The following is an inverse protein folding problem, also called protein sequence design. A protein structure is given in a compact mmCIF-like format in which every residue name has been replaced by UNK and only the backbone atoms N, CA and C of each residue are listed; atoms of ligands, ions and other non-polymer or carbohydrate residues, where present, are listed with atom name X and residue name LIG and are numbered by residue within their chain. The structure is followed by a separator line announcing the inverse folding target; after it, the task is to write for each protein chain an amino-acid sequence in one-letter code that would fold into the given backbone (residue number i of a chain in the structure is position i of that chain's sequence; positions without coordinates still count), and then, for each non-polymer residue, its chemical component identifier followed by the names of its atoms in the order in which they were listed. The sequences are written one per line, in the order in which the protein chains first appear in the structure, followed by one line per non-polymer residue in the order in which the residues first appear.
data_IF_846199675262
#
_entry.id   IF_846199675262
#
_cell.length_a   1.000
_cell.length_b   1.000
_cell.length_c   1.000
_cell.angle_alpha   90.00
_cell.angle_beta   90.00
_cell.angle_gamma   90.00
#
_symmetry.space_group_name_H-M   'P 1'
#
loop_
_entity.id
_entity.type
_entity.pdbx_description
1 polymer ?
#
# COMPACT_ATOMS: atom_id res chain seq x y z
N UNK A 1 18.11 1.52 -15.28
CA UNK A 1 17.96 0.68 -13.80
C UNK A 1 17.77 -0.10 -14.37
N UNK A 2 17.71 -1.41 -12.70
CA UNK A 2 17.02 -2.15 -12.74
C UNK A 2 15.62 -2.45 -12.84
N UNK A 3 15.10 -3.49 -13.24
CA UNK A 3 13.69 -3.73 -13.23
C UNK A 3 13.13 -4.42 -12.03
N UNK A 4 12.42 -3.86 -11.59
CA UNK A 4 11.95 -4.66 -10.01
C UNK A 4 10.51 -5.13 -9.97
N UNK A 5 10.33 -6.32 -9.80
CA UNK A 5 8.92 -6.72 -9.37
C UNK A 5 8.59 -6.31 -7.73
N UNK A 6 7.23 -5.84 -8.11
CA UNK A 6 6.39 -5.28 -6.77
C UNK A 6 4.93 -6.17 -6.53
N UNK A 7 4.97 -7.23 -7.60
CA UNK A 7 3.40 -7.80 -7.45
C UNK A 7 4.02 -8.85 -6.58
N UNK A 8 2.93 -9.28 -5.43
CA UNK A 8 2.96 -10.33 -3.97
C UNK A 8 3.18 -11.96 -5.12
N UNK A 9 3.64 -12.77 -4.82
CA UNK A 9 3.52 -14.27 -5.21
C UNK A 9 1.95 -14.48 -5.56
N UNK A 10 1.35 -14.43 -4.05
CA UNK A 10 0.05 -14.54 -3.77
C UNK A 10 -0.70 -13.82 -5.04
N UNK A 11 -0.82 -12.84 -5.53
CA UNK A 11 -1.53 -11.68 -6.16
C UNK A 11 -1.12 -12.74 -7.92
N UNK A 12 0.20 -13.58 -8.16
CA UNK A 12 0.10 -14.17 -9.58
C UNK A 12 -0.40 -14.98 -9.66
N UNK A 13 -0.45 -15.91 -8.33
CA UNK A 13 -1.27 -16.79 -7.76
C UNK A 13 -2.64 -16.86 -8.39
N UNK A 14 -3.37 -16.20 -7.49
CA UNK A 14 -4.42 -15.64 -7.91
C UNK A 14 -4.58 -15.27 -9.45
N UNK A 15 -4.11 -14.49 -9.89
CA UNK A 15 -4.64 -14.23 -11.48
C UNK A 15 -4.14 -15.49 -12.22
N UNK A 16 -3.52 -16.45 -11.89
CA UNK A 16 -3.04 -17.53 -12.66
C UNK A 16 -4.04 -18.67 -12.68
N UNK A 17 -4.99 -18.67 -11.53
CA UNK A 17 -6.29 -19.45 -11.03
C UNK A 17 -7.35 -19.90 -11.92
N UNK A 18 -7.16 -18.55 -12.91
CA UNK A 18 -8.12 -18.37 -13.91
C UNK A 18 -9.90 -18.80 -13.26
N UNK A 19 -10.00 -18.54 -12.26
CA UNK A 19 -11.63 -18.73 -11.97
C UNK A 19 -11.54 -20.38 -11.05
N UNK A 20 -10.49 -20.79 -10.83
CA UNK A 20 -10.61 -21.89 -10.13
C UNK A 20 -10.78 -21.56 -8.78
N UNK A 21 -12.45 -22.00 -8.71
CA UNK A 21 -12.47 -21.90 -6.91
C UNK A 21 -11.95 -22.55 -5.65
N UNK A 22 -11.60 -23.34 -6.14
CA UNK A 22 -11.34 -24.28 -4.59
C UNK A 22 -9.51 -23.35 -5.02
N UNK A 23 -8.71 -23.16 -5.75
CA UNK A 23 -7.55 -22.52 -5.53
C UNK A 23 -7.66 -21.05 -5.08
N UNK A 24 -8.48 -20.38 -5.68
CA UNK A 24 -9.40 -19.35 -5.11
C UNK A 24 -9.13 -19.31 -3.36
N UNK A 25 -9.67 -20.26 -3.31
CA UNK A 25 -10.52 -20.01 -1.62
C UNK A 25 -9.84 -20.70 -0.98
N UNK A 26 -8.46 -21.40 -1.15
CA UNK A 26 -7.17 -21.65 -0.69
C UNK A 26 -6.66 -20.72 -0.26
N UNK A 27 -6.13 -19.28 -1.26
CA UNK A 27 -5.50 -18.28 -1.65
C UNK A 27 -6.29 -17.46 -0.57
N UNK A 28 -7.55 -17.24 -0.79
CA UNK A 28 -8.05 -16.01 0.30
C UNK A 28 -8.41 -16.61 1.94
N UNK A 29 -7.89 -18.04 2.50
CA UNK A 29 -7.96 -18.01 3.49
C UNK A 29 -6.77 -17.54 4.11
N UNK A 30 -5.64 -17.13 3.72
CA UNK A 30 -4.23 -16.73 3.88
C UNK A 30 -4.24 -14.83 3.69
N UNK A 31 -5.63 -14.37 3.67
CA UNK A 31 -5.65 -12.72 3.38
C UNK A 31 -5.04 -11.63 4.06
N UNK A 32 -4.44 -12.00 4.52
CA UNK A 32 -3.79 -11.28 5.98
C UNK A 32 -1.78 -11.42 5.75
N UNK A 33 -2.04 -12.25 4.13
CA UNK A 33 -0.53 -12.67 4.72
C UNK A 33 0.60 -11.26 3.73
N UNK A 34 1.91 -11.07 4.31
CA UNK A 34 2.51 -10.10 3.76
C UNK A 34 3.10 -10.68 1.87
N UNK A 35 2.61 -12.03 1.72
CA UNK A 35 2.77 -12.60 0.17
C UNK A 35 2.03 -11.84 -1.06
N UNK A 36 0.98 -10.89 -0.44
CA UNK A 36 0.39 -9.83 -1.16
C UNK A 36 0.82 -8.76 -1.83
N UNK A 37 1.94 -8.50 -1.14
CA UNK A 37 2.99 -7.22 -1.91
C UNK A 37 4.10 -7.61 -1.25
N UNK A 38 4.95 -6.88 -2.35
CA UNK A 38 6.48 -7.40 -2.23
C UNK A 38 6.77 -6.12 -2.36
N UNK A 39 8.01 -6.27 -1.42
CA UNK A 39 9.08 -5.18 -1.08
C UNK A 39 10.05 -5.17 -2.06
N UNK A 40 10.88 -3.68 -2.04
CA UNK A 40 11.81 -3.83 -3.08
C UNK A 40 13.32 -3.34 -1.78
N UNK A 41 14.25 -4.05 -1.27
CA UNK A 41 14.85 -3.86 -0.62
C UNK A 41 15.91 -3.01 -1.39
N UNK A 42 15.92 -1.73 -0.71
CA UNK A 42 17.71 -0.67 -0.96
C UNK A 42 18.58 -1.04 0.04
N UNK A 43 20.06 -1.31 -0.48
CA UNK A 43 20.98 -1.46 0.34
C UNK A 43 22.10 -0.70 -0.08
N UNK A 44 23.14 -0.07 1.02
CA UNK A 44 24.24 0.63 0.50
C UNK A 44 25.31 0.15 1.57
N UNK A 45 26.84 0.79 1.44
CA UNK A 45 27.41 0.19 2.43
C UNK A 45 27.36 1.19 3.72
N UNK A 46 27.76 0.79 4.33
CA UNK A 46 27.86 1.73 5.75
C UNK A 46 29.08 2.21 5.71
N UNK A 47 28.91 3.46 6.33
CA UNK A 47 30.39 4.38 6.55
C UNK A 47 30.56 4.82 8.45
N UNK A 48 29.67 3.91 9.22
CA UNK A 48 30.21 4.23 10.69
C UNK A 48 29.33 5.47 10.76
N UNK A 49 27.97 6.37 10.61
CA UNK A 49 27.19 6.95 10.53
C UNK A 49 25.80 5.74 11.69
N UNK A 50 25.34 6.40 12.86
CA UNK A 50 24.84 5.89 13.77
C UNK A 50 23.51 5.94 13.00
N UNK A 51 23.23 6.63 12.33
CA UNK A 51 21.73 6.67 11.55
C UNK A 51 21.76 7.21 9.62
N UNK A 52 20.79 6.92 9.41
CA UNK A 52 21.11 7.10 7.77
C UNK A 52 19.66 7.80 7.35
N UNK A 53 19.59 9.25 6.36
CA UNK A 53 18.37 9.37 6.00
C UNK A 53 18.50 8.91 4.03
N UNK A 54 17.05 8.15 4.22
CA UNK A 54 16.68 8.00 3.10
C UNK A 54 15.96 9.17 2.06
N UNK A 55 16.42 9.09 1.12
CA UNK A 55 15.42 10.00 0.13
C UNK A 55 14.68 9.00 -0.95
N UNK A 56 13.45 8.77 -1.24
CA UNK A 56 12.99 8.06 -2.14
C UNK A 56 12.56 9.26 -3.53
N UNK A 57 12.03 9.51 -4.67
CA UNK A 57 11.45 10.15 -5.28
C UNK A 57 11.45 9.63 -6.93
N UNK A 58 10.34 9.68 -7.15
CA UNK A 58 9.76 9.80 -9.07
C UNK A 58 10.66 10.49 -9.75
N UNK A 59 10.85 12.18 -8.80
CA UNK A 59 11.66 13.05 -9.83
C UNK A 59 12.87 13.05 -9.29
N UNK A 60 14.01 13.24 -10.11
CA UNK A 60 15.59 13.15 -10.22
C UNK A 60 15.63 14.24 -9.56
N UNK A 61 15.15 15.86 -9.49
CA UNK A 61 15.71 16.52 -8.64
C UNK A 61 15.18 16.33 -7.03
N UNK A 62 14.63 14.97 -6.21
CA UNK A 62 13.97 14.76 -5.28
C UNK A 62 13.59 16.24 -5.16
N UNK A 63 12.38 16.71 -5.27
CA UNK A 63 11.60 17.80 -5.03
C UNK A 63 10.32 17.42 -4.31
N UNK A 64 9.80 15.97 -4.69
CA UNK A 64 9.00 15.66 -3.68
C UNK A 64 9.80 13.87 -2.65
N UNK A 65 10.34 14.26 -2.42
CA UNK A 65 11.22 12.93 -1.78
C UNK A 65 10.23 12.50 -0.71
N UNK A 66 9.84 11.20 -0.48
CA UNK A 66 10.20 11.07 0.91
C UNK A 66 11.30 10.66 1.51
N UNK A 67 11.35 10.76 3.03
CA UNK A 67 12.44 10.64 4.06
C UNK A 67 11.98 9.93 4.70
N UNK A 68 12.89 8.66 5.12
CA UNK A 68 12.77 7.79 6.17
C UNK A 68 14.62 7.70 6.63
N UNK A 69 14.54 7.90 7.88
CA UNK A 69 15.75 7.48 9.34
C UNK A 69 15.59 5.87 9.38
N UNK A 70 16.89 5.35 9.07
CA UNK A 70 17.65 3.85 9.34
C UNK A 70 18.90 4.25 9.99
N UNK A 71 18.34 2.75 11.07
CA UNK A 71 19.44 2.69 12.12
C UNK A 71 21.09 2.30 11.65
N UNK A 72 21.82 3.09 11.60
CA UNK A 72 22.98 2.55 11.26
C UNK A 72 23.49 1.09 10.78
N UNK A 73 23.32 0.34 11.82
CA UNK A 73 23.47 -1.17 12.23
C UNK A 73 23.02 -1.83 10.91
N UNK A 74 21.81 -1.47 10.33
CA UNK A 74 21.18 -2.46 9.19
C UNK A 74 21.10 -1.32 7.77
N UNK A 75 21.97 -1.07 7.06
CA UNK A 75 22.05 -0.65 5.82
C UNK A 75 21.22 -0.71 4.87
N UNK A 76 19.89 -1.06 5.16
CA UNK A 76 18.65 -1.62 4.40
C UNK A 76 17.25 -1.16 4.62
N UNK A 77 16.86 -0.52 4.00
CA UNK A 77 15.43 -0.43 3.94
C UNK A 77 14.35 -1.25 2.92
N UNK A 78 13.31 -1.32 3.76
CA UNK A 78 12.04 -2.19 2.69
C UNK A 78 10.90 -1.23 2.65
N UNK A 79 11.05 -1.12 0.89
CA UNK A 79 9.82 -0.13 0.89
C UNK A 79 8.90 -0.93 0.21
N UNK A 80 7.44 -0.56 0.21
CA UNK A 80 6.72 -1.05 0.22
C UNK A 80 5.52 -0.14 -0.38
N UNK A 81 4.36 -0.71 -0.99
CA UNK A 81 3.29 0.42 -1.94
C UNK A 81 4.03 0.78 -3.04
N UNK A 82 4.86 0.71 -3.77
CA UNK A 82 5.83 1.36 -4.68
C UNK A 82 4.30 0.93 -5.74
N UNK A 83 4.09 2.50 -7.18
CA UNK A 83 3.26 2.24 -8.24
C UNK A 83 4.00 1.72 -9.03
N UNK A 84 3.36 0.86 -10.05
CA UNK A 84 3.92 -0.08 -11.01
C UNK A 84 4.00 0.74 -12.15
N UNK A 85 5.52 0.40 -13.13
CA UNK A 85 6.05 1.35 -13.84
C UNK A 85 6.48 2.43 -13.97
N UNK A 86 6.88 2.86 -12.69
CA UNK A 86 7.19 4.01 -12.05
C UNK A 86 9.02 3.59 -11.95
N UNK A 87 9.45 4.84 -12.80
CA UNK A 87 10.83 4.94 -12.31
C UNK A 87 11.52 5.80 -10.96
N UNK A 88 12.24 5.42 -9.92
CA UNK A 88 12.38 5.69 -8.71
C UNK A 88 13.71 5.73 -8.85
N UNK A 89 13.89 7.29 -7.58
CA UNK A 89 15.44 7.95 -7.79
C UNK A 89 15.67 7.64 -6.53
N UNK A 90 16.57 7.60 -5.48
CA UNK A 90 17.24 7.01 -4.21
C UNK A 90 18.59 7.89 -4.14
N UNK A 91 18.94 8.32 -2.89
CA UNK A 91 20.11 8.52 -2.06
C UNK A 91 19.86 8.33 -0.93
N UNK A 92 20.89 7.99 0.03
CA UNK A 92 21.43 8.30 1.26
C UNK A 92 22.34 8.65 2.19
N UNK A 93 21.96 9.39 3.13
CA UNK A 93 22.81 10.42 3.96
C UNK A 93 23.13 10.08 5.17
N UNK A 94 24.21 9.90 5.31
CA UNK A 94 24.88 9.69 6.92
C UNK A 94 24.37 11.01 7.43
N UNK A 95 23.91 10.63 8.96
CA UNK A 95 23.41 11.86 9.66
C UNK A 95 24.74 12.47 10.30
N UNK A 96 25.65 12.01 10.31
CA UNK A 96 26.83 12.46 11.12
C UNK A 96 27.66 12.89 10.31
N UNK A 97 28.26 12.12 9.88
CA UNK A 97 29.36 12.14 8.25
C UNK A 97 28.72 13.17 7.32
N UNK A 98 27.37 13.43 7.13
CA UNK A 98 27.37 14.53 6.37
C UNK A 98 27.28 14.15 4.68
N UNK A 99 28.17 12.29 4.49
CA UNK A 99 28.72 12.32 3.30
C UNK A 99 27.08 11.56 2.83
N UNK A 100 26.68 11.74 1.60
CA UNK A 100 25.83 11.23 0.30
C UNK A 100 26.26 10.43 -0.61
N UNK A 101 25.37 9.46 -0.81
CA UNK A 101 25.87 8.26 -1.70
C UNK A 101 25.70 9.01 -2.99
N UNK A 102 25.88 8.44 -4.07
CA UNK A 102 25.09 8.81 -5.23
C UNK A 102 23.73 8.17 -5.94
N UNK A 103 23.27 8.72 -6.85
CA UNK A 103 21.92 8.36 -6.87
C UNK A 103 21.84 7.09 -7.37
N UNK A 104 21.20 6.41 -6.72
CA UNK A 104 20.48 5.50 -7.18
C UNK A 104 19.61 4.87 -8.54
N UNK A 105 18.93 4.22 -9.03
CA UNK A 105 17.75 4.15 -9.91
C UNK A 105 17.46 2.78 -9.81
N UNK A 106 15.79 2.69 -9.65
CA UNK A 106 15.22 1.45 -10.21
C UNK A 106 13.99 1.74 -11.12
N UNK A 107 13.57 0.95 -11.54
CA UNK A 107 12.25 0.63 -12.14
C UNK A 107 10.94 -0.05 -11.73
N UNK A 108 9.72 -0.02 -11.37
CA UNK A 108 9.00 -1.38 -11.15
C UNK A 108 8.45 -1.66 -12.24
N UNK A 109 8.38 -3.08 -12.46
CA UNK A 109 7.19 -3.66 -13.28
C UNK A 109 6.23 -3.05 -13.61
N UNK A 110 5.29 -3.59 -14.81
CA UNK A 110 4.31 -2.78 -15.20
C UNK A 110 3.48 -3.45 -14.40
N UNK A 111 2.44 -3.51 -14.11
CA UNK A 111 0.94 -4.10 -13.31
C UNK A 111 -0.35 -3.49 -13.51
N UNK A 112 -1.37 -4.14 -13.69
CA UNK A 112 -2.83 -3.67 -14.05
C UNK A 112 -3.34 -3.67 -12.47
N UNK A 113 -2.85 -4.70 -11.24
CA UNK A 113 -2.95 -4.72 -10.33
C UNK A 113 -2.10 -3.96 -8.81
N UNK A 114 -2.54 -3.46 -8.04
CA UNK A 114 -1.96 -2.56 -6.91
C UNK A 114 -2.10 -2.71 -6.02
N UNK A 115 -1.81 -4.01 -4.87
CA UNK A 115 -2.05 -4.17 -3.82
C UNK A 115 -1.05 -3.57 -2.65
N UNK A 116 -1.67 -2.76 -1.59
CA UNK A 116 -1.32 -1.83 -0.81
C UNK A 116 -1.11 -2.64 1.09
N UNK A 117 -0.06 -2.56 1.00
CA UNK A 117 0.16 -3.15 2.01
C UNK A 117 0.19 -1.52 3.45
N UNK A 118 -0.92 -2.13 4.41
CA UNK A 118 -1.57 -1.33 5.69
C UNK A 118 -1.55 -2.12 6.66
N UNK A 119 -0.52 -2.00 7.94
CA UNK A 119 -0.49 -2.94 9.14
C UNK A 119 -1.97 -3.05 9.55
N UNK A 120 -2.54 -4.51 9.79
CA UNK A 120 -3.68 -4.38 10.34
C UNK A 120 -4.65 -4.44 9.51
N UNK A 121 -4.63 -4.08 8.54
CA UNK A 121 -5.88 -4.24 7.53
C UNK A 121 -5.25 -5.02 6.30
N UNK A 122 -6.51 -5.98 6.30
CA UNK A 122 -6.48 -7.01 5.20
C UNK A 122 -7.32 -6.40 3.19
N UNK A 123 -6.74 -6.75 2.58
CA UNK A 123 -7.57 -6.74 1.06
C UNK A 123 -7.27 -5.04 0.33
N UNK A 124 -6.25 -4.62 1.16
CA UNK A 124 -6.12 -3.40 0.23
C UNK A 124 -5.24 -2.96 -0.81
N UNK A 125 -6.65 -1.84 -2.00
CA UNK A 125 -5.97 -2.11 -3.39
C UNK A 125 -6.03 -0.61 -3.67
N UNK A 126 -5.27 -0.23 -4.57
CA UNK A 126 -5.22 0.99 -5.29
C UNK A 126 -6.24 0.71 -6.69
N UNK A 127 -7.42 1.60 -6.57
CA UNK A 127 -8.13 1.48 -7.89
C UNK A 127 -7.17 2.24 -9.32
N UNK A 128 -6.11 2.40 -8.83
CA UNK A 128 -5.46 3.15 -10.54
C UNK A 128 -4.97 1.83 -11.69
N UNK A 129 -4.75 2.23 -12.54
CA UNK A 129 -4.12 1.56 -13.87
C UNK A 129 -5.49 0.69 -14.72
N UNK A 130 -6.37 1.07 -14.07
CA UNK A 130 -7.63 0.70 -14.83
C UNK A 130 -8.07 1.41 -15.87
N UNK A 131 -8.26 0.97 -17.41
CA UNK A 131 -8.67 1.21 -18.63
C UNK A 131 -10.18 1.98 -18.37
N UNK A 132 -10.47 3.02 -18.99
CA UNK A 132 -11.63 3.47 -19.48
C UNK A 132 -11.35 3.87 -20.92
N UNK A 133 -13.15 4.34 -21.11
CA UNK A 133 -13.51 4.84 -22.42
C UNK A 133 -12.75 6.20 -22.47
N UNK A 134 -12.11 6.85 -21.60
CA UNK A 134 -11.67 8.28 -21.91
C UNK A 134 -10.29 8.19 -21.52
N UNK A 135 -9.86 7.22 -21.20
CA UNK A 135 -8.19 7.29 -20.07
C UNK A 135 -8.34 5.57 -19.29
N UNK A 136 -7.45 6.36 -18.32
CA UNK A 136 -6.86 5.58 -17.32
C UNK A 136 -7.38 6.10 -15.99
N UNK A 137 -7.66 5.25 -14.86
CA UNK A 137 -7.34 5.22 -13.60
C UNK A 137 -6.38 6.34 -12.95
N UNK A 138 -6.30 7.37 -12.45
CA UNK A 138 -4.60 7.54 -12.02
C UNK A 138 -4.50 6.50 -10.59
N UNK A 139 -3.29 6.12 -10.36
CA UNK A 139 -3.23 5.73 -9.42
C UNK A 139 -2.95 6.48 -7.84
N UNK A 140 -2.78 6.24 -6.98
CA UNK A 140 -2.98 7.01 -5.37
C UNK A 140 -4.30 8.02 -5.18
N UNK A 141 -5.07 7.73 -5.92
CA UNK A 141 -6.23 8.45 -6.07
C UNK A 141 -7.60 7.55 -5.11
N UNK A 142 -7.39 6.60 -5.34
CA UNK A 142 -9.01 5.98 -5.17
C UNK A 142 -8.76 3.97 -4.30
N UNK A 143 -8.57 4.27 -3.35
CA UNK A 143 -8.21 2.73 -2.62
C UNK A 143 -9.44 2.16 -1.92
N UNK A 144 -9.64 0.73 -1.84
CA UNK A 144 -10.41 0.27 -1.49
C UNK A 144 -9.95 -0.98 -0.10
N UNK A 145 -10.39 -1.56 0.85
CA UNK A 145 -10.19 -2.38 1.79
C UNK A 145 -10.82 -2.74 2.33
N UNK A 146 -10.34 -3.74 3.54
CA UNK A 146 -10.99 -4.77 4.11
C UNK A 146 -11.62 -3.64 5.34
N UNK A 147 -12.53 -3.73 6.51
CA UNK A 147 -12.82 -3.20 7.56
C UNK A 147 -11.54 -2.39 8.70
N UNK A 148 -11.44 -1.40 8.88
CA UNK A 148 -10.71 -0.77 9.77
C UNK A 148 -10.36 -0.91 11.54
N UNK A 149 -11.80 -1.06 11.66
CA UNK A 149 -12.26 -0.88 13.65
C UNK A 149 -12.26 -2.19 13.93
N UNK A 150 -12.48 -3.67 13.24
CA UNK A 150 -12.32 -4.39 13.60
C UNK A 150 -11.42 -5.03 14.83
N UNK A 151 -11.70 -6.05 15.04
CA UNK A 151 -11.28 -6.71 16.49
C UNK A 151 -10.27 -7.59 16.74
N UNK A 152 -10.10 -8.68 15.29
CA UNK A 152 -9.54 -9.35 15.03
C UNK A 152 -8.29 -8.97 13.93
N UNK A 153 -7.07 -9.49 13.73
CA UNK A 153 -6.22 -9.40 13.09
C UNK A 153 -6.60 -9.27 11.42
N UNK A 154 -5.95 -8.60 11.03
CA UNK A 154 -6.40 -8.00 9.39
C UNK A 154 -7.58 -7.14 9.33
N UNK A 155 -8.16 -6.53 10.30
CA UNK A 155 -9.34 -5.92 10.40
C UNK A 155 -9.48 -4.47 11.32
N UNK A 156 -8.28 -4.65 12.11
CA UNK A 156 -8.07 -3.65 12.70
C UNK A 156 -6.70 -2.96 12.83
N UNK A 157 -7.00 -1.58 12.40
CA UNK A 157 -5.64 -0.79 11.64
C UNK A 157 -4.74 -0.29 13.14
N UNK A 158 -3.50 -0.51 13.07
CA UNK A 158 -2.30 -0.40 13.93
C UNK A 158 -2.32 1.10 13.75
N UNK A 159 -1.00 1.55 14.36
CA UNK A 159 -0.64 2.82 14.66
C UNK A 159 0.15 2.80 13.16
N UNK A 160 1.21 2.17 12.94
CA UNK A 160 1.60 2.04 11.56
C UNK A 160 0.81 1.67 10.56
N UNK A 161 -0.17 1.44 10.66
CA UNK A 161 -1.12 1.16 9.41
C UNK A 161 -1.85 3.04 9.05
N UNK A 162 -1.97 3.40 10.05
CA UNK A 162 -2.45 4.86 10.09
C UNK A 162 -1.86 5.70 9.80
N UNK A 163 -0.45 5.37 9.92
CA UNK A 163 0.51 6.40 9.39
C UNK A 163 1.16 5.98 7.93
N UNK A 164 0.78 5.23 7.65
CA UNK A 164 0.74 4.56 6.29
C UNK A 164 -0.21 5.44 5.34
N UNK A 165 -1.35 5.01 5.69
CA UNK A 165 -2.69 5.68 5.51
C UNK A 165 -2.62 7.36 5.17
N UNK A 166 -2.02 8.29 6.44
CA UNK A 166 -1.94 9.43 6.63
C UNK A 166 -1.02 9.87 5.86
N UNK A 167 0.55 9.31 6.07
CA UNK A 167 1.84 10.22 5.85
C UNK A 167 2.14 9.98 4.05
N UNK A 168 2.26 8.49 3.69
CA UNK A 168 2.44 7.08 2.43
C UNK A 168 1.38 7.81 1.17
N UNK A 169 0.24 7.13 1.92
CA UNK A 169 -0.80 6.80 1.03
C UNK A 169 -1.85 8.65 0.58
N UNK A 170 -1.87 9.64 1.61
CA UNK A 170 -1.92 10.64 2.04
C UNK A 170 -3.44 10.88 2.04
N UNK A 171 -4.46 9.51 2.55
CA UNK A 171 -5.92 9.57 2.36
C UNK A 171 -6.91 10.84 3.02
N UNK A 172 -7.13 11.35 2.63
CA UNK A 172 -8.40 12.75 3.10
C UNK A 172 -9.74 12.19 3.39
N UNK A 173 -9.87 10.90 2.80
CA UNK A 173 -11.19 10.35 3.25
C UNK A 173 -11.55 9.04 3.18
N UNK A 174 -12.49 8.72 4.17
CA UNK A 174 -12.88 6.67 4.57
C UNK A 174 -14.64 7.25 4.34
N UNK A 175 -14.76 6.34 3.50
CA UNK A 175 -16.36 5.82 2.99
C UNK A 175 -16.39 4.81 3.54
N UNK A 176 -17.56 4.48 4.54
CA UNK A 176 -18.07 3.50 4.94
C UNK A 176 -18.97 2.89 4.54
N UNK A 177 -19.17 2.27 3.58
CA UNK A 177 -19.89 1.39 2.73
C UNK A 177 -20.80 0.02 3.97
N UNK A 178 -20.41 0.20 5.10
CA UNK A 178 -20.89 -1.57 5.80
C UNK A 178 -22.59 -0.88 6.12
N UNK A 179 -23.25 -1.74 6.43
CA UNK A 179 -24.34 -1.50 7.27
C UNK A 179 -24.46 -1.53 8.30
N UNK A 180 -24.97 -0.59 9.15
CA UNK A 180 -25.56 -0.22 10.46
C UNK A 180 -25.03 -1.41 11.44
N UNK A 181 -25.33 -2.89 11.42
CA UNK A 181 -25.00 -3.95 11.95
C UNK A 181 -23.78 -4.39 12.02
N UNK A 182 -23.12 -4.15 10.85
CA UNK A 182 -21.47 -4.63 10.79
C UNK A 182 -20.35 -3.49 10.71
N UNK A 183 -20.95 -2.38 11.36
CA UNK A 183 -19.85 -1.10 11.27
C UNK A 183 -18.99 -1.15 12.36
N UNK A 184 -19.59 -1.72 13.52
CA UNK A 184 -19.33 -1.94 14.96
C UNK A 184 -19.78 -0.57 15.62
N UNK A 185 -20.94 0.24 14.72
CA UNK A 185 -20.80 1.64 15.71
C UNK A 185 -19.95 2.50 15.23
N UNK A 186 -19.39 2.45 14.35
CA UNK A 186 -18.58 3.60 13.91
C UNK A 186 -19.15 4.76 13.20
N UNK A 187 -18.54 5.93 14.03
CA UNK A 187 -19.43 6.94 14.25
C UNK A 187 -18.44 8.57 13.59
N UNK A 188 -16.84 7.86 12.96
CA UNK A 188 -16.11 8.79 13.01
C UNK A 188 -14.88 7.88 12.20
N UNK A 189 -14.11 8.54 11.15
CA UNK A 189 -12.64 7.43 10.59
C UNK A 189 -11.97 6.83 11.77
N UNK A 190 -11.55 5.68 10.88
CA UNK A 190 -10.98 5.18 12.23
C UNK A 190 -9.09 5.18 11.61
N UNK A 191 -9.01 6.30 10.70
CA UNK A 191 -7.34 6.54 10.56
C UNK A 191 -7.00 7.70 11.14
N UNK A 192 -7.69 8.60 11.36
CA UNK A 192 -7.13 9.66 12.21
C UNK A 192 -7.35 10.72 12.19
N UNK A 193 -6.84 12.19 12.55
CA UNK A 193 -6.91 13.65 12.51
C UNK A 193 -6.71 13.81 11.45
N UNK A 194 -7.58 15.16 10.25
CA UNK A 194 -7.92 15.42 9.37
C UNK A 194 -8.34 14.47 8.14
N UNK A 195 -8.82 13.71 8.02
CA UNK A 195 -9.61 12.41 7.57
C UNK A 195 -11.25 12.66 7.73
N UNK A 196 -11.46 13.34 6.48
CA UNK A 196 -13.09 12.79 6.50
C UNK A 196 -13.45 11.58 6.71
N UNK A 197 -15.03 11.64 7.44
CA UNK A 197 -15.74 10.18 7.27
C UNK A 197 -17.75 10.44 6.57
N UNK A 198 -17.33 9.39 5.87
CA UNK A 198 -19.09 9.56 5.14
C UNK A 198 -19.43 7.86 5.31
N UNK A 199 -20.26 7.89 6.05
CA UNK A 199 -21.27 6.53 5.58
C UNK A 199 -21.80 6.71 4.41
N UNK A 200 -22.25 5.37 4.24
CA UNK A 200 -22.95 5.44 3.09
C UNK A 200 -23.09 3.79 3.07
N UNK A 201 -24.05 3.38 3.95
CA UNK A 201 -24.51 2.10 4.10
C UNK A 201 -25.37 1.67 2.79
N UNK A 202 -24.60 0.52 2.31
CA UNK A 202 -24.80 -0.55 1.25
C UNK A 202 -26.14 -1.57 1.79
N UNK A 203 -27.48 -1.46 1.67
CA UNK A 203 -28.17 -2.50 1.53
C UNK A 203 -27.85 -3.66 1.87
N UNK A 204 -27.77 -5.28 2.92
CA UNK A 204 -27.29 -6.64 2.13
C UNK A 204 -28.08 -6.32 0.72
N UNK A 205 -27.48 -6.89 0.46
CA UNK A 205 -27.99 -7.31 -1.10
C UNK A 205 -28.62 -8.59 -0.53
N UNK A 206 -29.87 -8.17 0.08
CA UNK A 206 -31.31 -9.32 0.47
C UNK A 206 -31.87 -8.97 -0.80
N UNK A 207 -31.97 -10.48 -1.69
CA UNK A 207 -32.35 -10.57 -2.81
C UNK A 207 -32.29 -10.18 -4.18
N UNK A 208 -31.37 -10.03 -4.54
CA UNK A 208 -30.78 -10.12 -6.32
C UNK A 208 -32.34 -10.76 -6.86
N UNK A 209 -32.96 -12.12 -6.20
CA UNK A 209 -33.79 -12.74 -6.98
C UNK A 209 -35.20 -11.82 -7.27
N UNK A 210 -35.44 -10.93 -6.27
CA UNK A 210 -36.75 -10.09 -5.67
C UNK A 210 -36.69 -8.83 -7.52
N UNK A 211 -35.54 -8.71 -8.17
CA UNK A 211 -36.18 -7.90 -9.64
C UNK A 211 -35.98 -8.86 -10.86
N UNK A 212 -37.42 -9.27 -10.90
CA UNK A 212 -38.08 -10.03 -12.02
C UNK A 212 -39.16 -9.11 -12.64
#
# INVERSE_FOLDING_TARGET
GETVDIVGDAVEEYLSAEGDEAQIDALLKNQCSDDWVKEVTLSWKQNGSAFYTVYLSENQAFEDATVEKVFGYTPTLDLYNLIPGTTYYWKVKGTYSGDESAVGTFTTEESKVRTIYVDGVSNVRDLGGYETTTGEVKYGLLYRGGKLNGTTSGEAITEEGKSEMLDSLKIKTEIDLRSVSDDGGQTENAIGEGVNYIKIPLGQYANILDYE
#
